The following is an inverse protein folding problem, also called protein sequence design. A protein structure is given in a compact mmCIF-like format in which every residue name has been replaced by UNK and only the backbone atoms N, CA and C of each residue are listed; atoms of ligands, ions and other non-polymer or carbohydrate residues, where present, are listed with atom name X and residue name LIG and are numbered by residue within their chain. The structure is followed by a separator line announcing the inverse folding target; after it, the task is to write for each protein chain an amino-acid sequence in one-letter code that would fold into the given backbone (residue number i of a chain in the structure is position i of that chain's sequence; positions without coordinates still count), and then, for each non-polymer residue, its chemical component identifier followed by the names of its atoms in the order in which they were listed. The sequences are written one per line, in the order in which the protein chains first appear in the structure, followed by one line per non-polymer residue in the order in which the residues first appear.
data_IF_765403307958
#
_entry.id   IF_765403307958
#
_cell.length_a   1.000
_cell.length_b   1.000
_cell.length_c   1.000
_cell.angle_alpha   90.00
_cell.angle_beta   90.00
_cell.angle_gamma   90.00
#
_symmetry.space_group_name_H-M   'P 1'
#
loop_
_entity.id
_entity.type
_entity.pdbx_description
1 polymer ?
#
# COMPACT_ATOMS: atom_id res chain seq x y z
N UNK A 1 -10.36 -11.99 10.13
CA UNK A 1 -9.30 -11.71 9.69
C UNK A 1 -9.86 -10.40 9.91
N UNK A 2 -9.45 -8.92 9.35
CA UNK A 2 -9.95 -8.00 8.70
C UNK A 2 -9.65 -7.43 7.12
N UNK A 3 -10.39 -6.84 6.87
CA UNK A 3 -9.60 -6.05 5.58
C UNK A 3 -9.18 -5.01 5.36
N UNK A 4 -7.97 -4.52 5.11
CA UNK A 4 -7.64 -2.82 5.47
C UNK A 4 -7.60 -2.50 3.83
N UNK A 5 -8.21 -1.58 3.58
CA UNK A 5 -8.43 -1.10 2.05
C UNK A 5 -7.32 0.02 2.37
N UNK A 6 -6.27 -0.11 1.49
CA UNK A 6 -4.93 0.53 1.39
C UNK A 6 -4.97 1.50 0.29
N UNK A 7 -4.50 3.13 0.36
CA UNK A 7 -4.34 3.63 -0.71
C UNK A 7 -2.89 4.27 -0.76
N UNK A 8 -2.51 4.25 -1.94
CA UNK A 8 -1.12 4.54 -1.86
C UNK A 8 -0.90 5.42 -3.04
N UNK A 9 0.13 6.22 -3.27
CA UNK A 9 0.73 6.67 -4.66
C UNK A 9 1.79 6.44 -4.76
N UNK A 10 2.09 6.80 -6.71
CA UNK A 10 3.47 6.76 -6.81
C UNK A 10 3.51 6.93 -8.35
N UNK A 11 4.85 7.32 -8.97
CA UNK A 11 4.99 8.03 -9.61
C UNK A 11 5.21 7.44 -11.13
N UNK A 12 5.10 7.87 -12.31
CA UNK A 12 4.90 6.83 -13.96
C UNK A 12 5.93 8.40 -14.57
N UNK A 13 6.88 7.97 -15.15
CA UNK A 13 7.24 9.20 -16.29
C UNK A 13 7.08 10.50 -15.39
N UNK A 14 7.40 10.95 -13.95
CA UNK A 14 6.76 12.05 -13.59
C UNK A 14 5.18 12.75 -13.56
N UNK A 15 4.32 11.40 -13.75
CA UNK A 15 3.29 11.64 -13.32
C UNK A 15 2.80 10.91 -11.66
N UNK A 16 1.90 11.67 -10.87
CA UNK A 16 1.41 10.69 -9.69
C UNK A 16 0.82 10.17 -9.93
N UNK A 17 0.32 9.05 -9.77
CA UNK A 17 -0.74 7.85 -10.07
C UNK A 17 -1.14 7.55 -8.41
N UNK A 18 -2.88 7.71 -8.30
CA UNK A 18 -3.19 7.45 -7.25
C UNK A 18 -3.89 5.82 -7.09
N UNK A 19 -4.03 4.54 -6.22
CA UNK A 19 -4.35 3.62 -6.29
C UNK A 19 -4.84 3.05 -4.90
N UNK A 20 -5.73 2.22 -5.08
CA UNK A 20 -5.84 1.60 -3.33
C UNK A 20 -5.50 -0.28 -3.83
N UNK A 21 -5.45 -0.45 -3.08
CA UNK A 21 -5.44 -2.24 -2.79
C UNK A 21 -6.23 -2.51 -1.22
N UNK A 22 -6.48 -4.16 -1.17
CA UNK A 22 -6.92 -4.79 -0.17
C UNK A 22 -5.79 -6.01 0.34
N UNK A 23 -5.61 -5.38 1.93
CA UNK A 23 -5.16 -6.40 2.58
C UNK A 23 -5.50 -6.99 3.67
N UNK A 24 -5.50 -8.07 4.24
CA UNK A 24 -5.39 -8.69 5.41
C UNK A 24 -4.80 -8.96 6.32
N UNK A 25 -5.71 -8.40 7.50
CA UNK A 25 -5.00 -7.99 8.79
C UNK A 25 -5.73 -9.03 10.29
N UNK A 26 -5.01 -8.90 10.42
CA UNK A 26 -5.76 -9.60 12.29
C UNK A 26 -5.95 -8.48 13.01
N UNK A 27 -5.64 -7.58 12.45
CA UNK A 27 -5.89 -6.55 13.77
C UNK A 27 -6.71 -5.19 13.29
N UNK A 28 -6.97 -4.31 13.40
CA UNK A 28 -7.43 -3.33 12.86
C UNK A 28 -6.35 -1.90 12.68
N UNK A 29 -5.31 -2.09 13.33
CA UNK A 29 -4.20 -1.06 12.95
C UNK A 29 -3.50 -1.83 12.10
N UNK A 30 -2.97 -0.63 11.11
CA UNK A 30 -2.17 -0.58 10.11
C UNK A 30 -0.26 -0.15 10.65
N UNK A 31 0.01 -1.20 11.20
CA UNK A 31 1.47 -0.94 12.10
C UNK A 31 2.50 -0.97 10.83
N UNK A 32 3.75 -0.35 10.99
CA UNK A 32 4.61 0.33 10.35
C UNK A 32 5.37 -1.04 9.42
N UNK A 33 5.33 -2.69 10.50
CA UNK A 33 5.86 -3.36 9.70
C UNK A 33 4.99 -4.10 8.47
N UNK A 34 3.41 -3.91 8.95
CA UNK A 34 2.17 -4.10 7.83
C UNK A 34 2.49 -3.32 6.19
N UNK A 35 3.09 -2.23 7.32
CA UNK A 35 3.06 -0.69 6.07
C UNK A 35 4.62 -1.23 4.83
N UNK A 36 5.47 -1.71 5.75
CA UNK A 36 6.51 -2.25 4.78
C UNK A 36 6.05 -3.33 3.67
N UNK A 37 5.89 -4.49 4.51
CA UNK A 37 5.13 -5.62 3.59
C UNK A 37 4.37 -5.33 2.34
N UNK A 38 3.47 -3.95 2.87
CA UNK A 38 2.65 -3.73 1.81
C UNK A 38 2.95 -3.51 0.53
N UNK A 39 3.73 -2.30 0.71
CA UNK A 39 4.76 -1.52 0.33
C UNK A 39 5.54 -2.59 -0.97
N UNK A 40 6.15 -3.36 -0.47
CA UNK A 40 7.13 -4.52 -1.13
C UNK A 40 6.23 -5.29 -1.88
N UNK A 41 4.95 -5.45 -1.50
CA UNK A 41 4.09 -6.46 -2.52
C UNK A 41 3.74 -5.58 -3.68
N UNK A 42 3.08 -4.47 -3.16
CA UNK A 42 2.35 -3.41 -4.05
C UNK A 42 3.75 -2.90 -5.31
N UNK A 43 5.13 -2.79 -4.79
CA UNK A 43 6.47 -2.74 -5.47
C UNK A 43 5.94 -3.60 -6.40
N UNK A 44 6.54 -5.03 -5.68
CA UNK A 44 6.48 -6.36 -6.66
C UNK A 44 5.25 -6.45 -8.15
N UNK A 45 4.29 -6.14 -7.74
CA UNK A 45 3.31 -6.23 -8.15
C UNK A 45 3.41 -5.41 -9.32
N UNK A 46 4.09 -4.01 -9.43
CA UNK A 46 3.75 -2.77 -10.36
C UNK A 46 5.03 -2.75 -11.01
N UNK A 47 6.17 -4.15 -10.52
CA UNK A 47 7.84 -3.91 -11.13
C UNK A 47 8.27 -2.26 -10.82
N UNK A 48 8.23 -1.84 -9.57
CA UNK A 48 8.93 -0.64 -8.83
C UNK A 48 9.34 -1.13 -7.55
N UNK A 49 10.05 0.08 -7.12
CA UNK A 49 10.93 -0.26 -5.82
C UNK A 49 10.01 0.39 -4.91
N UNK A 50 9.98 -0.33 -3.49
CA UNK A 50 9.25 0.39 -2.65
C UNK A 50 9.21 1.49 -2.10
N UNK A 51 10.95 2.06 -2.07
CA UNK A 51 10.32 3.93 -2.10
C UNK A 51 9.80 4.45 -2.99
N UNK A 52 9.65 3.75 -4.13
CA UNK A 52 8.42 4.81 -4.82
C UNK A 52 7.23 4.67 -4.35
N UNK A 53 6.87 4.07 -3.72
CA UNK A 53 5.75 3.80 -3.38
C UNK A 53 5.12 4.53 -2.13
N UNK A 54 4.28 5.70 -1.95
CA UNK A 54 3.74 6.05 -0.90
C UNK A 54 2.24 6.11 -0.25
N UNK A 55 2.25 5.28 0.88
CA UNK A 55 1.24 5.15 1.77
C UNK A 55 0.35 5.98 2.52
N UNK A 56 -0.80 6.82 1.70
CA UNK A 56 -1.70 7.73 2.53
C UNK A 56 -2.59 7.05 3.41
N UNK A 57 -3.18 6.38 3.03
CA UNK A 57 -4.58 6.60 4.07
C UNK A 57 -4.57 4.57 3.98
N UNK A 58 -5.45 4.53 5.16
CA UNK A 58 -6.04 3.31 5.08
C UNK A 58 -7.40 3.16 5.60
N UNK A 59 -8.17 2.08 5.55
CA UNK A 59 -9.74 2.43 6.09
C UNK A 59 -10.13 0.52 6.29
N UNK A 60 -10.49 0.44 7.42
CA UNK A 60 -11.29 -1.19 7.69
C UNK A 60 -12.46 -1.16 6.90
N UNK A 61 -12.74 -1.97 6.37
CA UNK A 61 -14.13 -2.66 5.66
C UNK A 61 -14.48 -3.66 6.33
#
# INVERSE_FOLDING_TARGET
MRNLQVHFTYNVNGTEVQDLCVVQSKTTRFAMGQQMLTQFKIAKKLNLKAEDITLTHYYVC
#
